data_IF_360148499620
#
_entry.id   IF_360148499620
#
_cell.length_a   1.000
_cell.length_b   1.000
_cell.length_c   1.000
_cell.angle_alpha   90.00
_cell.angle_beta   90.00
_cell.angle_gamma   90.00
#
_symmetry.space_group_name_H-M   'P 1'
#
loop_
_entity.id
_entity.type
_entity.pdbx_description
1 polymer ?
#
# COMPACT_ATOMS: atom_id res chain seq x y z
N UNK A 1 6.52 29.63 13.13
CA UNK A 1 7.83 28.60 12.49
C UNK A 1 7.62 27.22 12.01
N UNK A 2 7.12 27.02 10.57
CA UNK A 2 7.37 25.97 10.41
C UNK A 2 8.23 25.30 9.59
N UNK A 3 8.86 24.23 9.97
CA UNK A 3 9.69 23.43 9.06
C UNK A 3 8.27 21.97 9.34
N UNK A 4 8.06 21.12 9.01
CA UNK A 4 8.51 20.98 7.31
C UNK A 4 7.82 19.99 6.74
N UNK A 5 7.10 19.56 5.29
CA UNK A 5 6.31 18.83 4.73
C UNK A 5 6.71 17.66 4.84
N UNK A 6 7.03 16.45 5.66
CA UNK A 6 7.30 14.82 5.75
C UNK A 6 6.17 14.01 5.90
N UNK A 7 4.74 14.37 6.31
CA UNK A 7 3.94 13.39 7.08
C UNK A 7 3.02 13.02 6.43
N UNK A 8 3.48 12.74 4.79
CA UNK A 8 1.93 12.75 4.01
C UNK A 8 2.89 11.56 3.14
N UNK A 9 4.17 11.01 2.57
CA UNK A 9 4.21 10.13 2.02
C UNK A 9 4.27 8.52 2.06
N UNK A 10 3.96 8.36 3.57
CA UNK A 10 3.49 6.91 4.40
C UNK A 10 2.24 7.22 5.02
N UNK A 11 1.57 7.40 4.17
CA UNK A 11 -0.44 7.27 4.24
C UNK A 11 -0.87 6.87 3.33
N UNK A 12 -1.79 5.92 3.50
CA UNK A 12 -3.06 5.57 2.85
C UNK A 12 -3.54 5.85 2.21
N UNK A 13 -3.97 6.21 0.49
CA UNK A 13 -4.17 7.18 -0.21
C UNK A 13 -6.00 7.03 0.26
N UNK A 14 -6.29 5.92 0.55
CA UNK A 14 -7.57 5.48 0.58
C UNK A 14 -8.63 5.89 1.91
N UNK A 15 -7.94 5.60 2.85
CA UNK A 15 -8.72 6.01 4.48
C UNK A 15 -7.76 7.12 4.84
N UNK A 16 -6.08 7.63 4.88
CA UNK A 16 -5.48 8.84 5.02
C UNK A 16 -5.02 8.37 6.71
N UNK A 17 -5.20 6.95 6.64
CA UNK A 17 -4.18 6.42 7.84
C UNK A 17 -2.69 6.46 7.56
N UNK A 18 -1.80 5.91 8.54
CA UNK A 18 -0.50 6.02 8.45
C UNK A 18 -0.29 4.79 8.20
N UNK A 19 0.94 4.61 6.85
CA UNK A 19 1.42 2.81 6.86
C UNK A 19 2.29 2.16 7.71
N UNK A 20 2.51 1.61 8.67
CA UNK A 20 3.38 1.00 9.28
C UNK A 20 4.19 0.05 8.26
N UNK A 21 5.40 0.20 8.99
CA UNK A 21 6.67 -0.97 8.82
C UNK A 21 6.17 -1.84 7.44
N UNK A 22 5.57 -2.80 8.10
CA UNK A 22 4.82 -3.81 6.88
C UNK A 22 4.33 -2.87 5.37
N UNK A 23 3.58 -2.57 6.21
CA UNK A 23 2.17 -1.74 5.08
C UNK A 23 2.97 -0.69 3.97
N UNK A 24 4.53 -0.39 4.73
CA UNK A 24 5.43 0.76 3.22
C UNK A 24 5.99 -0.59 2.77
N UNK A 25 6.21 -1.86 3.14
CA UNK A 25 6.99 -2.76 2.45
C UNK A 25 5.54 -3.67 1.88
N UNK A 26 4.33 -3.37 1.81
CA UNK A 26 3.49 -4.10 1.16
C UNK A 26 3.03 -3.37 0.03
N UNK A 27 3.44 -3.79 -1.34
CA UNK A 27 2.92 -3.84 -2.46
C UNK A 27 1.98 -4.56 -3.34
N UNK A 28 1.12 -4.36 -3.08
CA UNK A 28 -0.09 -5.50 -3.46
C UNK A 28 -0.60 -5.29 -4.98
N UNK A 29 0.09 -4.35 -5.68
CA UNK A 29 0.25 -4.11 -6.85
C UNK A 29 1.28 -3.83 -8.25
N UNK A 30 1.73 -4.41 -8.98
CA UNK A 30 3.16 -3.78 -9.68
C UNK A 30 3.00 -2.64 -10.36
N UNK A 31 1.99 -2.29 -10.51
CA UNK A 31 1.92 -0.78 -10.76
C UNK A 31 2.42 0.34 -9.93
N UNK A 32 3.05 -0.11 -8.86
CA UNK A 32 2.88 0.70 -7.43
C UNK A 32 2.23 1.50 -7.30
N UNK A 33 1.08 1.36 -7.17
CA UNK A 33 0.32 1.83 -6.40
C UNK A 33 -0.27 0.70 -4.60
N UNK A 34 0.19 2.09 -3.47
CA UNK A 34 0.15 0.88 -2.27
C UNK A 34 -0.96 2.22 -1.59
N UNK A 35 -1.54 0.95 -0.37
CA UNK A 35 -2.65 1.11 0.25
C UNK A 35 -2.24 0.18 1.38
N UNK A 36 -2.78 0.43 2.85
CA UNK A 36 -2.58 -0.27 4.05
C UNK A 36 -3.51 -1.39 3.74
N UNK A 37 -2.99 -2.46 4.50
CA UNK A 37 -3.22 -3.70 4.48
C UNK A 37 -4.84 -3.53 4.87
N UNK A 38 -5.72 -3.02 5.30
CA UNK A 38 -6.90 -3.15 5.97
C UNK A 38 -8.08 -2.54 3.99
N UNK A 39 -7.52 -1.38 3.36
CA UNK A 39 -8.03 -1.18 2.80
C UNK A 39 -7.96 -2.30 1.44
N UNK A 40 -6.63 -2.76 1.58
CA UNK A 40 -6.28 -4.05 0.01
C UNK A 40 -7.22 -4.90 0.31
N UNK A 41 -7.40 -5.53 1.91
CA UNK A 41 -8.50 -6.14 2.21
C UNK A 41 -9.77 -6.32 1.91
N UNK A 42 -10.07 -5.24 2.23
CA UNK A 42 -11.71 -4.44 2.17
C UNK A 42 -11.62 -4.68 0.17
N UNK A 43 -11.30 -3.73 -0.42
CA UNK A 43 -11.32 -4.21 -1.80
C UNK A 43 -11.23 -5.39 -2.54
N UNK A 44 -10.57 -6.51 -1.62
CA UNK A 44 -10.64 -8.16 -2.01
C UNK A 44 -11.75 -9.08 -1.74
N UNK A 45 -12.37 -8.46 -0.67
CA UNK A 45 -13.04 -9.23 0.18
C UNK A 45 -14.76 -8.70 0.05
N UNK A 46 -14.83 -7.27 -0.31
CA UNK A 46 -16.02 -6.77 -0.06
C UNK A 46 -16.90 -5.56 -1.48
N UNK A 47 -15.20 -5.37 -2.25
CA UNK A 47 -15.39 -4.63 -3.12
C UNK A 47 -14.92 -5.53 -5.00
N UNK A 48 -14.53 -4.88 -5.50
CA UNK A 48 -14.44 -5.55 -6.74
C UNK A 48 -12.92 -6.66 -6.97
N UNK A 49 -12.02 -6.63 -6.22
CA UNK A 49 -11.13 -6.82 -6.08
C UNK A 49 -9.41 -6.39 -6.73
N UNK A 50 -9.80 -5.19 -7.55
CA UNK A 50 -9.33 -4.25 -8.66
C UNK A 50 -8.40 -3.63 -7.99
N UNK A 51 -7.21 -3.05 -8.43
CA UNK A 51 -6.44 -1.98 -7.84
C UNK A 51 -6.86 -1.10 -8.84
N UNK A 52 -7.04 0.59 -7.67
CA UNK A 52 -8.01 1.97 -8.24
C UNK A 52 -7.15 2.44 -8.89
N UNK A 53 -5.92 2.09 -8.93
CA UNK A 53 -4.65 3.42 -9.84
C UNK A 53 -4.80 2.37 -11.20
N UNK A 54 -4.82 1.35 -11.20
CA UNK A 54 -4.55 0.25 -12.75
C UNK A 54 -5.56 -0.52 -13.00
N UNK A 55 -6.77 -0.79 -12.28
CA UNK A 55 -7.38 -1.84 -12.74
C UNK A 55 -7.42 -3.20 -13.10
N UNK A 56 -5.97 -3.24 -12.56
CA UNK A 56 -5.60 -4.90 -12.33
C UNK A 56 -5.92 -5.82 -11.11
N UNK A 57 -6.64 -6.91 -11.41
CA UNK A 57 -6.95 -7.67 -10.09
C UNK A 57 -5.82 -8.11 -9.75
N UNK A 58 -6.38 -7.76 -7.64
CA UNK A 58 -5.29 -8.09 -7.15
C UNK A 58 -5.46 -9.61 -6.99
N UNK A 59 -4.12 -10.18 -7.16
CA UNK A 59 -3.79 -11.48 -7.01
C UNK A 59 -2.73 -11.68 -6.19
N UNK A 60 -2.71 -13.11 -5.71
CA UNK A 60 -2.05 -13.65 -4.28
C UNK A 60 -0.33 -13.07 -5.05
N UNK A 61 -0.29 -14.07 -6.33
CA UNK A 61 0.69 -14.12 -7.02
C UNK A 61 1.60 -12.56 -7.68
N UNK A 62 0.62 -11.77 -7.48
CA UNK A 62 1.05 -10.42 -7.94
C UNK A 62 1.42 -9.27 -6.43
N UNK A 63 1.13 -10.07 -5.35
CA UNK A 63 1.24 -9.03 -4.10
C UNK A 63 3.07 -9.36 -4.06
N UNK A 64 3.55 -8.37 -3.57
CA UNK A 64 5.02 -8.39 -3.63
C UNK A 64 5.44 -7.86 -1.96
N UNK A 65 5.89 -8.75 -0.88
CA UNK A 65 6.25 -7.99 -0.12
C UNK A 65 7.82 -7.79 0.41
N UNK A 66 8.62 -6.95 0.51
CA UNK A 66 9.57 -5.92 0.05
C UNK A 66 10.26 -6.32 1.93
N UNK A 67 11.30 -7.42 2.57
CA UNK A 67 11.70 -7.22 3.47
C UNK A 67 12.97 -6.16 3.06
N UNK A 68 13.50 -5.11 3.56
CA UNK A 68 14.53 -4.91 3.40
C UNK A 68 15.94 -5.68 3.88
N UNK A 69 16.52 -5.76 3.66
CA UNK A 69 17.75 -7.06 3.55
C UNK A 69 18.08 -6.15 4.81
N UNK A 70 19.13 -7.39 5.93
CA UNK A 70 19.91 -6.55 6.79
C UNK A 70 21.26 -6.26 6.49
N UNK A 71 21.86 -5.81 5.42
CA UNK A 71 23.49 -5.75 5.06
C UNK A 71 23.11 -4.10 4.03
N UNK A 72 23.30 -3.77 5.20
CA UNK A 72 24.15 -1.87 4.47
C UNK A 72 24.04 -1.45 5.51
#
# INVERSE_FOLDING_TARGET
MAPDLMETEDCCPLCMEDLDITERNFWPCKCGYQICLFCYRHIKEDLNGLCPACRTPYDDANVKLVTPDPQE
#
